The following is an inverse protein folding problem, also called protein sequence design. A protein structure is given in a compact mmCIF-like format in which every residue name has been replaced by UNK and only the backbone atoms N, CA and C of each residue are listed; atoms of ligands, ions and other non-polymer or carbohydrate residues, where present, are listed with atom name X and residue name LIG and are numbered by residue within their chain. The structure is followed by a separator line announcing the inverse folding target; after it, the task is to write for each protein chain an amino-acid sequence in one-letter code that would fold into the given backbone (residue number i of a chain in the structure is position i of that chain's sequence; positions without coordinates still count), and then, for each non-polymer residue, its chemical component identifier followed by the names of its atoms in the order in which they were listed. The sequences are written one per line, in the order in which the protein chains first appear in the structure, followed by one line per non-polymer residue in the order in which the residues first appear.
data_IF_604622900981
#
_entry.id   IF_604622900981
#
_cell.length_a   1.000
_cell.length_b   1.000
_cell.length_c   1.000
_cell.angle_alpha   90.00
_cell.angle_beta   90.00
_cell.angle_gamma   90.00
#
_symmetry.space_group_name_H-M   'P 1'
#
loop_
_entity.id
_entity.type
_entity.pdbx_description
1 polymer ?
#
# COMPACT_ATOMS: atom_id res chain seq x y z
N UNK A 1 8.75 -22.54 -11.91
CA UNK A 1 7.18 -22.17 -11.97
C UNK A 1 6.76 -22.86 -11.19
N UNK A 2 6.43 -22.02 -10.01
CA UNK A 2 5.28 -22.87 -8.43
C UNK A 2 4.23 -23.53 -9.66
N UNK A 3 3.97 -24.63 -9.29
CA UNK A 3 2.55 -25.21 -10.02
C UNK A 3 1.17 -25.23 -9.36
N UNK A 4 1.48 -24.38 -7.89
CA UNK A 4 -0.13 -23.90 -7.31
C UNK A 4 -0.19 -22.34 -7.78
N UNK A 5 0.89 -21.43 -8.66
CA UNK A 5 0.11 -20.72 -9.28
C UNK A 5 -0.35 -20.66 -10.51
N UNK A 6 -0.58 -21.65 -10.97
CA UNK A 6 -1.08 -22.11 -12.29
C UNK A 6 -2.60 -21.15 -12.36
N UNK A 7 -2.85 -20.44 -13.31
CA UNK A 7 -3.97 -19.63 -13.43
C UNK A 7 -4.14 -18.60 -13.13
N UNK A 8 -3.27 -17.78 -12.08
CA UNK A 8 -3.61 -16.74 -11.36
C UNK A 8 -3.34 -15.47 -12.13
N UNK A 9 -3.02 -15.62 -13.21
CA UNK A 9 -2.63 -14.41 -14.82
C UNK A 9 -4.23 -13.94 -15.01
N UNK A 10 -4.94 -15.08 -14.72
CA UNK A 10 -6.45 -14.82 -15.07
C UNK A 10 -7.03 -14.42 -13.93
N UNK A 11 -6.61 -14.34 -12.87
CA UNK A 11 -7.09 -13.17 -12.22
C UNK A 11 -7.39 -11.94 -11.76
N UNK A 12 -8.30 -11.19 -12.69
CA UNK A 12 -8.22 -9.83 -13.04
C UNK A 12 -8.22 -8.87 -11.89
N UNK A 13 -7.74 -7.71 -11.53
CA UNK A 13 -7.54 -6.99 -10.10
C UNK A 13 -6.59 -7.91 -9.40
N UNK A 14 -6.13 -8.84 -9.10
CA UNK A 14 -5.65 -9.39 -8.44
C UNK A 14 -3.81 -9.59 -8.59
N UNK A 15 -3.38 -8.81 -7.46
CA UNK A 15 -1.79 -8.75 -7.67
C UNK A 15 -0.96 -9.42 -6.85
N UNK A 16 -0.72 -10.62 -7.34
CA UNK A 16 -0.13 -11.77 -5.95
C UNK A 16 1.33 -11.00 -5.36
N UNK A 17 1.42 -11.15 -4.15
CA UNK A 17 2.64 -11.23 -3.51
C UNK A 17 3.36 -12.56 -3.44
N UNK A 18 4.13 -12.68 -4.48
CA UNK A 18 5.17 -13.97 -4.54
C UNK A 18 6.09 -13.23 -3.63
N UNK A 19 7.55 -14.64 -4.61
CA UNK A 19 8.77 -14.24 -4.38
C UNK A 19 9.75 -13.43 -4.37
N UNK A 20 9.30 -13.62 -5.65
CA UNK A 20 9.68 -12.30 -7.18
C UNK A 20 8.84 -11.03 -6.74
N UNK A 21 7.76 -11.01 -6.37
CA UNK A 21 7.48 -9.47 -6.26
C UNK A 21 7.62 -8.87 -5.14
N UNK A 22 7.92 -10.03 -3.94
CA UNK A 22 8.12 -9.64 -2.45
C UNK A 22 9.54 -9.27 -2.49
N UNK A 23 10.80 -9.92 -3.59
CA UNK A 23 12.38 -9.21 -3.83
C UNK A 23 12.47 -7.93 -4.11
N UNK A 24 11.24 -8.01 -5.32
CA UNK A 24 11.57 -6.26 -6.30
C UNK A 24 11.15 -5.42 -5.14
N UNK A 25 10.37 -5.68 -4.52
CA UNK A 25 9.69 -4.72 -3.64
C UNK A 25 9.78 -4.95 -2.29
N UNK A 26 11.29 -5.31 -2.19
CA UNK A 26 11.64 -5.48 -0.93
C UNK A 26 12.18 -4.27 0.28
N UNK A 27 12.50 -3.14 -0.56
CA UNK A 27 12.97 -1.76 -0.24
C UNK A 27 11.76 -0.85 0.78
N UNK A 28 10.66 -1.17 -0.53
CA UNK A 28 9.12 -0.16 0.18
C UNK A 28 8.71 -0.85 1.02
N UNK A 29 8.82 -1.94 0.46
CA UNK A 29 7.69 -2.94 1.97
C UNK A 29 8.94 -2.80 3.78
N UNK A 30 9.77 -2.94 3.61
CA UNK A 30 10.82 -2.51 4.86
C UNK A 30 10.35 -0.76 5.57
N UNK A 31 10.76 -0.30 4.56
CA UNK A 31 10.30 1.21 4.73
C UNK A 31 8.56 0.93 5.71
N UNK A 32 7.48 0.96 4.46
CA UNK A 32 6.18 0.67 5.17
C UNK A 32 6.09 0.11 6.29
N UNK A 33 6.89 -1.09 6.64
CA UNK A 33 6.78 -1.87 7.77
C UNK A 33 7.60 -1.22 8.79
N UNK A 34 8.31 -0.76 8.81
CA UNK A 34 9.49 0.52 9.75
C UNK A 34 8.39 1.58 10.85
N UNK A 35 7.08 2.04 9.86
CA UNK A 35 5.90 2.69 10.79
C UNK A 35 5.17 1.48 11.76
N UNK A 36 6.28 1.09 12.42
CA UNK A 36 5.70 0.31 13.72
C UNK A 36 6.72 0.70 15.00
N UNK A 37 7.82 1.36 14.41
CA UNK A 37 8.75 2.14 15.11
C UNK A 37 8.42 3.80 15.48
N UNK A 38 7.82 4.08 16.23
CA UNK A 38 7.44 5.19 16.99
C UNK A 38 8.43 6.26 16.11
N UNK A 39 10.21 6.69 16.36
CA UNK A 39 10.68 7.80 15.31
C UNK A 39 10.62 7.53 14.39
N UNK A 40 10.55 6.25 13.48
CA UNK A 40 9.89 6.19 12.48
C UNK A 40 8.81 6.75 11.22
N UNK A 41 7.92 7.03 12.50
CA UNK A 41 6.41 7.79 12.25
C UNK A 41 6.75 9.28 12.25
N UNK A 42 7.55 9.42 13.91
CA UNK A 42 7.85 10.84 13.78
C UNK A 42 8.66 11.65 12.68
N UNK A 43 9.45 11.52 11.80
CA UNK A 43 10.53 11.42 11.28
C UNK A 43 9.58 11.54 10.24
N UNK A 44 9.28 10.36 9.34
CA UNK A 44 7.92 10.47 7.94
C UNK A 44 7.03 11.58 8.32
N UNK A 45 6.86 12.21 9.51
CA UNK A 45 5.59 13.13 9.84
C UNK A 45 6.48 14.09 9.55
N UNK A 46 7.80 14.69 10.17
CA UNK A 46 8.02 16.12 10.13
C UNK A 46 9.03 15.72 8.99
N UNK A 47 9.52 15.48 8.26
CA UNK A 47 10.35 15.04 7.21
C UNK A 47 10.25 14.13 5.84
N UNK A 48 9.28 14.14 5.17
CA UNK A 48 9.20 12.77 4.38
C UNK A 48 10.40 12.48 3.65
N UNK A 49 11.03 13.29 3.02
CA UNK A 49 12.01 13.23 2.33
C UNK A 49 13.13 12.41 2.91
N UNK A 50 13.64 13.24 4.16
CA UNK A 50 14.85 12.76 4.73
C UNK A 50 14.39 11.05 5.41
N UNK A 51 12.83 10.39 5.45
CA UNK A 51 12.58 9.32 5.86
C UNK A 51 12.83 8.59 4.25
N UNK A 52 12.64 9.49 3.22
CA UNK A 52 12.99 8.70 2.02
C UNK A 52 14.22 8.58 1.66
N UNK A 53 15.38 9.05 1.88
CA UNK A 53 16.60 9.17 1.52
C UNK A 53 17.10 7.99 3.06
N UNK A 54 16.86 7.88 4.29
CA UNK A 54 17.05 7.41 5.26
C UNK A 54 16.86 5.52 4.82
N UNK A 55 15.30 5.80 3.96
CA UNK A 55 15.07 4.03 3.15
C UNK A 55 15.77 4.16 2.16
N UNK A 56 16.46 4.66 1.42
CA UNK A 56 17.09 4.52 0.10
C UNK A 56 15.99 4.56 -0.97
N UNK A 57 14.32 4.81 -0.71
CA UNK A 57 13.54 4.61 -1.77
C UNK A 57 13.58 5.46 -3.24
N UNK A 58 13.45 4.44 -3.86
CA UNK A 58 13.42 5.13 -5.44
C UNK A 58 12.42 6.05 -5.64
N UNK A 59 12.98 7.30 -6.79
CA UNK A 59 11.88 8.10 -7.42
C UNK A 59 10.91 7.55 -7.44
N UNK A 60 10.48 6.17 -7.99
CA UNK A 60 8.69 5.93 -7.96
C UNK A 60 8.26 5.50 -6.96
N UNK A 61 9.05 5.08 -6.00
CA UNK A 61 8.58 4.74 -4.72
C UNK A 61 8.42 5.86 -4.07
N UNK A 62 8.96 6.95 -4.10
CA UNK A 62 8.75 8.31 -3.24
C UNK A 62 7.50 8.79 -3.70
N UNK A 63 7.73 8.93 -5.16
CA UNK A 63 6.32 9.31 -6.11
C UNK A 63 4.65 8.69 -5.63
N UNK A 64 4.71 7.54 -5.19
CA UNK A 64 3.50 6.57 -4.62
C UNK A 64 3.73 6.93 -3.48
N UNK A 65 4.28 6.83 -2.73
CA UNK A 65 4.05 7.31 -0.95
C UNK A 65 3.56 8.79 -0.26
N UNK A 66 4.29 9.51 -1.86
CA UNK A 66 3.79 11.16 -1.14
C UNK A 66 2.53 10.95 -1.95
N UNK A 67 2.12 10.98 -3.20
CA UNK A 67 0.26 10.78 -3.51
C UNK A 67 -0.57 10.02 -3.19
N UNK A 68 -0.12 8.87 -1.76
CA UNK A 68 -0.75 7.83 -2.19
C UNK A 68 -1.45 7.21 -2.79
N UNK A 69 -0.92 7.13 -4.20
CA UNK A 69 -1.48 6.13 -4.86
C UNK A 69 -1.49 4.63 -4.50
N UNK A 70 -2.23 4.11 -3.86
CA UNK A 70 -2.60 3.28 -3.31
C UNK A 70 -2.99 1.84 -4.90
N UNK A 71 -3.49 2.00 -5.66
CA UNK A 71 -3.61 1.16 -6.67
C UNK A 71 -2.20 0.74 -7.46
N UNK A 72 -1.09 2.29 -7.62
CA UNK A 72 0.23 1.89 -7.69
C UNK A 72 1.24 1.29 -6.73
N UNK A 73 0.95 1.63 -5.67
CA UNK A 73 1.58 0.68 -4.81
C UNK A 73 1.62 -0.81 -4.31
N UNK A 74 0.23 -1.02 -4.69
CA UNK A 74 -0.12 -2.51 -4.87
C UNK A 74 0.11 -3.31 -5.98
N UNK A 75 0.05 -2.50 -7.42
CA UNK A 75 0.61 -2.78 -8.46
C UNK A 75 2.38 -3.39 -8.68
N UNK A 76 2.86 -2.32 -7.82
CA UNK A 76 4.30 -2.13 -7.54
C UNK A 76 4.63 -3.52 -6.86
N UNK A 77 3.71 -4.07 -5.57
CA UNK A 77 4.16 -5.44 -4.90
C UNK A 77 4.71 -4.43 -3.71
N UNK A 78 3.95 -3.79 -2.79
CA UNK A 78 3.45 -3.51 -1.86
C UNK A 78 2.58 -4.51 -1.07
N UNK A 79 2.82 -4.83 0.03
CA UNK A 79 1.87 -5.96 0.30
C UNK A 79 0.99 -5.04 1.62
N UNK A 80 -0.70 -5.51 1.12
CA UNK A 80 -1.81 -4.86 1.99
C UNK A 80 -1.35 -4.48 3.46
N UNK A 81 -1.05 -5.45 4.24
CA UNK A 81 -0.95 -5.30 5.44
C UNK A 81 0.44 -4.28 6.06
N UNK A 82 1.39 -4.21 5.34
CA UNK A 82 1.96 -3.01 5.19
C UNK A 82 1.93 -1.73 4.51
N UNK A 83 0.46 -1.04 3.74
CA UNK A 83 0.27 -0.29 3.00
C UNK A 83 -0.68 0.46 4.21
N UNK A 84 -1.57 -0.37 5.13
CA UNK A 84 -2.27 -0.16 6.33
C UNK A 84 -1.42 0.50 7.19
N UNK A 85 -0.06 0.03 7.84
CA UNK A 85 0.81 1.43 8.70
C UNK A 85 0.44 2.54 7.85
N UNK A 86 0.93 2.95 6.58
CA UNK A 86 1.02 4.27 5.77
C UNK A 86 -0.30 4.84 6.23
N UNK A 87 -1.72 3.51 5.81
CA UNK A 87 -3.06 4.70 5.90
C UNK A 87 -3.09 4.90 7.49
N UNK A 88 -2.68 4.16 8.32
CA UNK A 88 -2.71 4.71 9.83
C UNK A 88 -1.93 6.17 10.15
N UNK A 89 -0.78 6.01 9.12
CA UNK A 89 0.24 7.05 9.98
C UNK A 89 -0.44 8.48 9.05
N UNK A 90 -0.98 8.44 7.71
CA UNK A 90 -1.45 9.56 7.17
C UNK A 90 -3.46 9.27 7.42
N UNK A 91 -3.77 8.99 8.56
CA UNK A 91 -5.41 8.73 9.17
C UNK A 91 -6.25 8.23 7.68
N UNK A 92 -5.87 7.30 6.71
CA UNK A 92 -6.99 6.67 5.53
C UNK A 92 -7.33 5.56 6.78
N UNK A 93 -8.49 5.48 6.23
CA UNK A 93 -9.08 4.07 7.17
C UNK A 93 -8.80 2.94 5.62
N UNK A 94 -9.43 1.47 6.13
CA UNK A 94 -9.05 0.40 5.60
C UNK A 94 -9.96 0.40 4.12
N UNK A 95 -11.35 1.01 4.27
CA UNK A 95 -12.39 1.16 3.22
C UNK A 95 -11.84 2.72 2.60
N UNK A 96 -11.35 3.57 3.04
CA UNK A 96 -11.07 4.81 2.46
C UNK A 96 -9.42 3.94 1.34
N UNK A 97 -8.86 3.15 1.62
CA UNK A 97 -7.71 2.86 0.87
C UNK A 97 -8.45 2.12 -0.17
N UNK A 98 -9.06 0.70 -0.14
CA UNK A 98 -10.08 0.39 -0.56
C UNK A 98 -10.03 0.68 -2.08
N UNK A 99 -11.38 1.73 -1.26
CA UNK A 99 -11.56 2.86 -2.78
C UNK A 99 -10.88 3.44 -3.69
N UNK A 100 -9.63 3.76 -3.01
CA UNK A 100 -8.44 3.90 -3.80
C UNK A 100 -8.28 2.71 -4.64
N UNK A 101 -7.82 1.82 -4.38
CA UNK A 101 -7.90 0.71 -5.08
C UNK A 101 -8.53 0.94 -6.42
N UNK A 102 -9.76 0.80 -6.04
CA UNK A 102 -10.45 0.73 -7.12
C UNK A 102 -11.06 1.99 -8.14
N UNK A 103 -10.68 3.16 -7.67
CA UNK A 103 -10.25 4.44 -8.34
C UNK A 103 -11.87 4.88 -8.10
N UNK A 104 -12.47 4.87 -6.87
CA UNK A 104 -14.23 5.20 -6.30
C UNK A 104 -13.90 6.40 -5.05
N UNK A 105 -14.70 7.11 -4.68
CA UNK A 105 -14.49 7.69 -3.97
C UNK A 105 -15.04 7.10 -2.70
N UNK A 106 -14.62 7.15 -1.20
CA UNK A 106 -14.94 6.34 -0.02
C UNK A 106 -16.80 6.20 0.27
N UNK A 107 -17.37 7.09 -0.37
CA UNK A 107 -19.23 7.05 -0.46
C UNK A 107 -19.34 6.37 -1.63
N UNK A 108 -19.12 6.45 -2.51
CA UNK A 108 -19.51 5.23 -4.05
C UNK A 108 -18.87 3.56 -3.41
N UNK A 109 -17.64 2.88 -2.57
CA UNK A 109 -17.50 2.29 -2.28
C UNK A 109 -18.23 1.68 -0.96
N UNK A 110 -18.91 2.38 -0.12
CA UNK A 110 -19.41 2.30 0.99
C UNK A 110 -21.33 1.81 0.56
N UNK A 111 -21.48 2.27 -0.59
CA UNK A 111 -22.68 1.85 -1.40
C UNK A 111 -22.44 0.51 -1.90
N UNK A 112 -21.59 -0.61 -2.18
CA UNK A 112 -21.17 -1.92 -2.15
C UNK A 112 -21.14 -2.71 -0.85
N UNK A 113 -21.07 -2.20 0.08
CA UNK A 113 -21.06 -2.50 1.82
C UNK A 113 -22.56 -3.20 1.99
N UNK A 114 -22.94 -3.97 2.63
CA UNK A 114 -23.99 -4.70 3.46
C UNK A 114 -24.35 -4.44 4.48
N UNK A 115 -23.23 -3.46 5.26
CA UNK A 115 -23.21 -3.08 6.76
C UNK A 115 -24.22 -2.00 7.14
N UNK A 116 -25.16 -2.14 7.76
CA UNK A 116 -26.32 -1.17 8.21
C UNK A 116 -25.52 -0.07 8.68
N UNK A 117 -25.61 1.34 7.83
CA UNK A 117 -25.29 3.16 8.63
C UNK A 117 -23.75 3.12 8.26
N UNK A 118 -23.47 2.20 7.45
CA UNK A 118 -22.00 2.90 6.46
C UNK A 118 -21.63 3.69 5.49
N UNK A 119 -21.18 4.85 6.26
CA UNK A 119 -21.62 6.25 5.76
C UNK A 119 -19.93 6.64 5.86
#
# INVERSE_FOLDING_TARGET
MNPQLKGVEQLGGTYLFDLATSARALRLNRFLHGFTVPANRALFKEDPEAAFDKAGLSAEERRMVRELDWAALMRYGASFFCLEKLGRVKGVSNPEMVAGFRGESLEEFLKTRNVPGAR
#
